data_IF_562028717079
#
_entry.id   IF_562028717079
#
_cell.length_a   1.000
_cell.length_b   1.000
_cell.length_c   1.000
_cell.angle_alpha   90.00
_cell.angle_beta   90.00
_cell.angle_gamma   90.00
#
_symmetry.space_group_name_H-M   'P 1'
#
loop_
_entity.id
_entity.type
_entity.pdbx_description
1 polymer ?
#
# COMPACT_ATOMS: atom_id res chain seq x y z
N UNK A 1 5.03 -3.15 -19.94
CA UNK A 1 3.74 -3.31 -19.61
C UNK A 1 3.29 -2.56 -18.01
N UNK A 2 2.03 -2.05 -18.58
CA UNK A 2 2.05 -1.59 -16.73
C UNK A 2 0.88 -2.10 -16.15
N UNK A 3 0.94 -2.55 -14.98
CA UNK A 3 0.30 -2.98 -13.68
C UNK A 3 -1.05 -1.86 -13.69
N UNK A 4 -0.60 -0.87 -13.41
CA UNK A 4 -1.18 0.27 -13.16
C UNK A 4 -1.53 1.05 -14.09
N UNK A 5 -2.71 1.93 -14.77
CA UNK A 5 -2.56 3.49 -15.30
C UNK A 5 -3.86 4.02 -14.71
N UNK A 6 -3.80 5.15 -14.71
CA UNK A 6 -4.72 6.18 -13.88
C UNK A 6 -4.55 7.85 -15.14
N UNK A 7 -5.56 7.71 -15.61
CA UNK A 7 -5.77 9.16 -16.44
C UNK A 7 -6.45 10.07 -16.02
N UNK A 8 -6.43 11.26 -16.21
CA UNK A 8 -6.80 12.59 -15.77
C UNK A 8 -7.27 12.52 -14.40
N UNK A 9 -6.84 11.56 -13.57
CA UNK A 9 -7.59 11.26 -12.15
C UNK A 9 -7.47 13.10 -11.19
N UNK A 10 -9.60 13.03 -11.00
CA UNK A 10 -9.62 14.50 -9.97
C UNK A 10 -10.30 13.94 -8.89
N UNK A 11 -9.91 14.45 -7.50
CA UNK A 11 -10.88 14.74 -6.63
C UNK A 11 -10.87 15.60 -5.89
N UNK A 12 -11.72 15.99 -5.19
CA UNK A 12 -12.69 17.13 -4.35
C UNK A 12 -13.49 16.99 -3.31
N UNK A 13 -13.16 17.19 -2.46
CA UNK A 13 -13.98 17.07 -1.40
C UNK A 13 -14.98 18.38 -0.87
N UNK A 14 -16.35 17.87 -0.72
CA UNK A 14 -17.41 19.23 -0.17
C UNK A 14 -17.75 19.13 1.21
N UNK A 15 -17.07 20.24 2.00
CA UNK A 15 -17.88 20.52 3.12
C UNK A 15 -18.71 21.38 3.74
N UNK A 16 -18.96 21.86 4.73
CA UNK A 16 -19.94 23.22 4.90
C UNK A 16 -19.41 24.23 4.40
N UNK A 17 -17.65 24.73 4.65
CA UNK A 17 -17.07 25.80 4.48
C UNK A 17 -16.92 26.19 2.30
N UNK A 18 -16.94 25.25 1.82
CA UNK A 18 -16.68 25.11 0.14
C UNK A 18 -15.82 23.48 0.02
N UNK A 19 -15.76 23.83 -1.18
CA UNK A 19 -15.15 22.13 -1.85
C UNK A 19 -13.64 22.40 -1.79
N UNK A 20 -12.99 21.87 -1.52
CA UNK A 20 -11.45 21.44 -1.37
C UNK A 20 -11.29 20.56 -2.56
N UNK A 21 -10.17 21.49 -3.61
CA UNK A 21 -9.83 20.02 -4.84
C UNK A 21 -8.46 19.42 -4.49
N UNK A 22 -8.24 18.37 -3.94
CA UNK A 22 -7.08 17.37 -3.81
C UNK A 22 -6.44 16.97 -4.75
N UNK A 23 -6.70 16.63 -6.16
CA UNK A 23 -6.15 15.82 -6.83
C UNK A 23 -6.72 16.63 -8.42
N UNK A 24 -6.17 17.08 -8.98
CA UNK A 24 -6.26 17.38 -10.38
C UNK A 24 -5.41 17.00 -11.67
N UNK A 25 -6.06 16.13 -12.63
CA UNK A 25 -6.02 15.26 -13.41
C UNK A 25 -4.50 14.64 -13.85
N UNK A 26 -4.50 14.20 -12.28
CA UNK A 26 -3.40 12.92 -11.87
C UNK A 26 -3.43 11.69 -13.29
N UNK A 27 -2.41 11.70 -13.66
CA UNK A 27 -1.51 10.93 -14.76
C UNK A 27 -0.66 10.02 -14.05
N UNK A 28 -0.95 8.76 -14.15
CA UNK A 28 0.58 8.01 -13.08
C UNK A 28 0.19 6.60 -13.90
N UNK A 29 1.40 5.96 -13.87
CA UNK A 29 2.06 4.69 -15.00
C UNK A 29 2.63 3.89 -13.93
N UNK A 30 1.98 2.93 -13.48
CA UNK A 30 3.18 1.83 -12.41
C UNK A 30 3.63 0.65 -13.55
N UNK A 31 4.54 0.59 -13.77
CA UNK A 31 5.24 -0.51 -14.94
C UNK A 31 5.28 -2.00 -13.54
N UNK A 32 4.90 -3.19 -14.24
CA UNK A 32 5.14 -4.19 -13.73
C UNK A 32 6.68 -4.71 -13.30
N UNK A 33 6.40 -5.21 -11.66
CA UNK A 33 7.79 -5.59 -11.38
C UNK A 33 8.15 -4.55 -11.10
N UNK A 34 7.94 -3.36 -10.59
CA UNK A 34 8.40 -2.16 -10.38
C UNK A 34 8.22 -1.40 -9.07
N UNK A 35 9.32 -0.93 -8.15
CA UNK A 35 8.72 -0.14 -7.01
C UNK A 35 8.92 1.59 -6.94
N UNK A 36 7.54 1.77 -7.24
CA UNK A 36 7.02 3.78 -7.08
C UNK A 36 7.32 3.94 -5.53
N UNK A 37 7.64 5.25 -5.06
CA UNK A 37 7.94 5.92 -4.39
C UNK A 37 6.56 6.97 -4.66
N UNK A 38 6.01 7.58 -3.75
CA UNK A 38 5.23 8.51 -3.61
C UNK A 38 5.25 9.54 -2.63
N UNK A 39 6.06 10.53 -2.85
CA UNK A 39 6.52 11.20 -1.49
C UNK A 39 5.62 12.91 -1.61
N UNK A 40 5.88 13.66 -0.65
CA UNK A 40 5.16 14.80 -0.42
C UNK A 40 4.45 15.35 0.89
N UNK A 41 4.51 16.28 1.08
CA UNK A 41 3.96 16.93 2.84
C UNK A 41 2.62 16.43 3.14
N UNK A 42 2.89 16.33 4.31
CA UNK A 42 0.97 16.09 5.12
C UNK A 42 0.19 16.79 3.86
N UNK A 43 -0.76 16.14 4.11
CA UNK A 43 -2.32 16.78 3.11
C UNK A 43 -1.85 16.91 1.68
N UNK A 44 -0.98 16.58 1.01
CA UNK A 44 -1.25 16.92 -0.28
C UNK A 44 -1.67 16.08 -1.24
N UNK A 45 -2.38 14.88 -0.64
CA UNK A 45 -3.05 14.07 -1.52
C UNK A 45 -2.60 12.64 -1.61
N UNK A 46 -1.69 12.34 -0.67
CA UNK A 46 -1.11 11.07 -0.98
C UNK A 46 -2.16 10.02 -0.77
N UNK A 47 -2.50 9.86 0.48
CA UNK A 47 -3.13 9.06 0.77
C UNK A 47 -4.51 8.59 0.26
N UNK A 48 -4.77 10.12 -0.57
CA UNK A 48 -6.73 10.18 -1.07
C UNK A 48 -6.03 9.19 -2.66
N UNK A 49 -5.29 9.57 -3.16
CA UNK A 49 -4.33 9.13 -4.35
C UNK A 49 -4.18 7.08 -3.58
N UNK A 50 -3.76 7.16 -3.45
CA UNK A 50 -3.53 5.40 -2.61
C UNK A 50 -5.42 4.96 -2.43
N UNK A 51 -6.07 5.45 -2.10
CA UNK A 51 -7.35 5.28 -1.47
C UNK A 51 -8.64 5.20 -2.59
N UNK A 52 -8.31 5.84 -3.78
CA UNK A 52 -9.05 5.56 -5.19
C UNK A 52 -8.64 4.72 -5.89
N UNK A 53 -6.95 4.33 -6.28
CA UNK A 53 -6.30 3.00 -6.31
C UNK A 53 -7.02 2.04 -5.79
N UNK A 54 -7.07 1.85 -4.84
CA UNK A 54 -7.55 0.79 -3.73
C UNK A 54 -8.84 0.44 -3.35
N UNK A 55 -10.00 1.61 -4.20
CA UNK A 55 -11.27 1.37 -4.56
C UNK A 55 -11.72 2.46 -3.12
N UNK A 56 -10.85 1.93 -2.32
CA UNK A 56 -11.36 2.91 -0.91
C UNK A 56 -12.31 4.25 -0.75
N UNK A 57 -11.57 4.93 -1.94
CA UNK A 57 -12.46 6.17 -2.53
C UNK A 57 -12.54 6.52 -4.15
N UNK A 58 -13.42 6.90 -4.35
CA UNK A 58 -13.98 6.98 -5.84
C UNK A 58 -13.73 8.79 -6.80
N UNK A 59 -13.14 8.46 -7.57
CA UNK A 59 -12.18 9.63 -8.48
C UNK A 59 -14.05 10.43 -9.23
N UNK A 60 -13.96 11.91 -8.57
CA UNK A 60 -14.46 12.77 -9.49
C UNK A 60 -14.51 12.65 -11.07
N UNK A 61 -13.59 12.43 -11.62
CA UNK A 61 -13.03 12.39 -12.86
C UNK A 61 -12.24 11.45 -13.19
N UNK A 62 -11.91 11.11 -14.81
CA UNK A 62 -10.87 9.83 -14.77
C UNK A 62 -11.15 8.79 -15.24
N UNK A 63 -10.26 8.08 -15.45
CA UNK A 63 -10.13 6.39 -15.97
C UNK A 63 -8.87 5.43 -14.77
N UNK A 64 -9.14 4.53 -14.10
CA UNK A 64 -8.50 3.97 -13.66
C UNK A 64 -8.00 1.99 -14.77
N UNK A 65 -6.76 1.77 -15.03
CA UNK A 65 -6.85 0.61 -15.95
C UNK A 65 -5.78 -0.10 -14.56
N UNK A 66 -5.87 -1.31 -14.51
CA UNK A 66 -5.48 -2.37 -14.09
C UNK A 66 -5.24 -3.48 -14.87
N UNK A 67 -3.79 -4.06 -14.92
CA UNK A 67 -3.55 -4.86 -15.56
C UNK A 67 -4.19 -4.94 -16.89
N UNK A 68 -4.28 -3.73 -17.80
CA UNK A 68 -4.63 -3.16 -18.96
C UNK A 68 -6.16 -3.05 -19.24
N UNK A 69 -6.94 -3.58 -17.62
CA UNK A 69 -8.29 -3.73 -17.97
C UNK A 69 -9.09 -2.47 -17.32
N UNK A 70 -9.99 -1.45 -17.74
CA UNK A 70 -10.76 -0.74 -17.23
C UNK A 70 -11.66 -1.23 -15.70
N UNK A 71 -10.83 -0.58 -14.61
CA UNK A 71 -11.44 -1.28 -13.29
C UNK A 71 -13.07 -0.59 -13.68
N UNK A 72 -13.91 -1.87 -13.06
CA UNK A 72 -15.17 -1.59 -12.88
C UNK A 72 -15.52 -1.72 -11.85
N UNK A 73 -14.86 -2.51 -11.11
CA UNK A 73 -15.53 -3.21 -9.39
C UNK A 73 -14.00 -3.23 -9.13
N UNK A 74 -14.01 -2.92 -7.35
CA UNK A 74 -12.77 -2.55 -7.20
C UNK A 74 -12.24 -3.61 -5.95
N UNK A 75 -13.76 -4.63 -5.91
CA UNK A 75 -13.82 -5.40 -4.54
C UNK A 75 -13.12 -6.67 -5.12
N UNK A 76 -13.54 -7.12 -6.29
CA UNK A 76 -12.37 -8.33 -6.49
C UNK A 76 -11.07 -8.16 -7.31
N UNK A 77 -10.46 -7.28 -6.90
CA UNK A 77 -8.96 -6.61 -7.02
C UNK A 77 -8.19 -6.62 -5.88
N UNK A 78 -9.79 -5.84 -4.79
CA UNK A 78 -9.09 -5.82 -3.42
C UNK A 78 -8.68 -7.53 -2.99
N UNK A 79 -9.61 -7.82 -3.32
CA UNK A 79 -9.88 -9.63 -2.49
C UNK A 79 -8.39 -10.58 -3.33
N UNK A 80 -7.55 -10.08 -4.29
CA UNK A 80 -7.06 -11.13 -4.98
C UNK A 80 -5.90 -9.99 -5.70
N UNK A 81 -6.04 -9.13 -6.28
CA UNK A 81 -5.14 -8.48 -6.39
C UNK A 81 -4.13 -7.36 -6.04
N UNK A 82 -4.87 -6.78 -5.54
CA UNK A 82 -4.10 -5.92 -4.35
C UNK A 82 -3.93 -6.33 -3.06
N UNK A 83 -2.48 -5.84 -2.49
CA UNK A 83 -2.11 -5.37 -0.66
C UNK A 83 -2.67 -4.64 -0.44
N UNK A 84 -2.91 -4.16 0.65
CA UNK A 84 -2.54 -2.39 1.12
C UNK A 84 -1.97 -2.97 2.53
N UNK A 85 -1.24 -2.03 2.82
CA UNK A 85 -0.92 -1.37 4.10
C UNK A 85 -0.84 -0.46 4.57
N UNK A 86 -1.86 -0.31 5.34
CA UNK A 86 -2.48 1.36 5.80
C UNK A 86 -1.28 1.50 6.69
N UNK A 87 -1.10 3.10 7.23
CA UNK A 87 -0.57 3.81 8.20
C UNK A 87 -1.15 3.41 9.77
N UNK A 88 -2.22 3.00 9.79
CA UNK A 88 -2.55 2.70 11.24
C UNK A 88 -2.38 0.87 11.03
N UNK A 89 -1.95 -0.28 11.81
CA UNK A 89 -2.13 -1.17 11.31
C UNK A 89 -3.25 -2.50 10.96
N UNK A 90 -4.62 -1.97 12.11
CA UNK A 90 -5.60 -2.55 11.44
C UNK A 90 -5.57 -3.99 12.03
N UNK A 91 -4.78 -4.23 12.72
CA UNK A 91 -5.03 -5.91 13.67
C UNK A 91 -6.33 -5.95 14.30
N UNK A 92 -7.52 -6.86 14.56
CA UNK A 92 -8.12 -7.28 15.56
C UNK A 92 -7.65 -7.93 16.32
N UNK A 93 -7.90 -6.44 17.49
CA UNK A 93 -7.22 -7.00 19.23
C UNK A 93 -7.55 -8.49 19.32
N UNK A 94 -8.68 -8.89 19.34
CA UNK A 94 -9.42 -10.09 20.21
C UNK A 94 -8.96 -11.07 19.40
N UNK A 95 -8.21 -11.23 17.97
CA UNK A 95 -8.11 -12.34 17.29
C UNK A 95 -6.35 -12.34 17.25
N UNK A 96 -5.99 -13.85 17.51
CA UNK A 96 -4.15 -14.00 17.25
C UNK A 96 -3.58 -13.73 16.04
N UNK A 97 -2.44 -13.72 15.53
CA UNK A 97 -1.93 -13.03 14.46
C UNK A 97 -2.54 -14.16 13.08
N UNK A 98 -2.08 -15.43 13.62
CA UNK A 98 -2.82 -16.29 12.85
C UNK A 98 -4.32 -16.08 12.19
N UNK A 99 -4.93 -16.02 12.90
CA UNK A 99 -6.66 -15.55 13.14
C UNK A 99 -6.79 -14.39 12.09
N UNK A 100 -5.90 -12.89 12.54
CA UNK A 100 -5.65 -11.82 11.69
C UNK A 100 -5.86 -12.20 10.24
N UNK A 101 -4.39 -13.05 10.15
CA UNK A 101 -4.27 -12.96 8.84
C UNK A 101 -5.00 -14.03 8.01
N UNK A 102 -6.22 -15.53 8.50
CA UNK A 102 -7.11 -16.10 7.97
C UNK A 102 -7.86 -14.61 7.55
N UNK A 103 -8.25 -13.69 8.22
CA UNK A 103 -9.43 -12.69 7.37
C UNK A 103 -9.17 -12.40 6.33
N UNK A 104 -7.89 -12.33 6.10
CA UNK A 104 -7.45 -11.99 4.27
C UNK A 104 -7.88 -12.99 3.81
N UNK A 105 -7.02 -14.42 3.87
CA UNK A 105 -7.05 -15.90 3.03
C UNK A 105 -7.35 -16.64 3.79
N UNK A 106 -8.29 -17.83 3.35
CA UNK A 106 -8.00 -19.21 4.00
C UNK A 106 -7.00 -19.96 3.07
N UNK A 107 -5.94 -20.06 2.30
CA UNK A 107 -4.95 -20.59 2.12
C UNK A 107 -3.81 -20.41 3.40
N UNK A 108 -3.90 -21.75 4.22
CA UNK A 108 -2.99 -22.32 5.07
C UNK A 108 -1.65 -22.42 4.66
N UNK A 109 -1.35 -22.98 3.36
CA UNK A 109 0.07 -22.94 2.40
C UNK A 109 0.81 -21.39 2.19
N UNK A 110 -0.03 -20.72 1.77
CA UNK A 110 0.22 -19.19 1.52
C UNK A 110 0.67 -18.79 3.06
N UNK A 111 -0.42 -18.50 4.16
CA UNK A 111 -0.04 -18.09 5.53
C UNK A 111 1.25 -18.56 5.90
N UNK A 112 1.55 -19.91 5.94
CA UNK A 112 2.57 -20.84 6.70
C UNK A 112 3.69 -20.18 5.85
N UNK A 113 3.89 -20.01 4.30
CA UNK A 113 5.26 -19.36 3.39
C UNK A 113 4.98 -18.17 3.88
N UNK A 114 4.37 -17.32 4.00
CA UNK A 114 4.76 -16.09 4.16
C UNK A 114 5.18 -15.79 5.93
N UNK A 115 4.31 -16.80 6.49
CA UNK A 115 5.40 -16.33 8.40
C UNK A 115 6.96 -16.98 8.19
N UNK A 116 7.16 -18.28 7.45
CA UNK A 116 8.24 -18.77 7.02
C UNK A 116 9.61 -17.17 7.00
N UNK A 117 8.79 -17.03 5.90
CA UNK A 117 9.85 -15.62 5.07
C UNK A 117 10.39 -14.75 6.30
N UNK A 118 8.65 -14.31 6.90
CA UNK A 118 9.05 -13.12 7.30
C UNK A 118 9.75 -13.31 8.37
N UNK A 119 9.97 -14.20 8.76
CA UNK A 119 10.27 -15.09 10.04
C UNK A 119 9.65 -14.57 11.65
N UNK A 120 8.40 -14.59 11.30
CA UNK A 120 7.44 -14.56 12.45
C UNK A 120 6.80 -15.81 13.18
N UNK A 121 6.53 -16.80 12.90
CA UNK A 121 6.73 -17.75 13.61
C UNK A 121 6.28 -17.80 14.49
N UNK A 122 7.21 -17.39 15.44
CA UNK A 122 6.71 -17.66 17.46
C UNK A 122 5.79 -16.39 17.35
N UNK A 123 5.00 -15.61 16.27
CA UNK A 123 4.42 -14.81 16.24
C UNK A 123 2.84 -14.74 16.43
N UNK A 124 2.76 -16.72 15.69
CA UNK A 124 1.15 -17.02 15.15
C UNK A 124 0.18 -16.70 16.36
N UNK A 125 0.60 -17.35 17.54
CA UNK A 125 -0.39 -17.89 18.64
C UNK A 125 -0.39 -16.12 19.51
N UNK A 126 0.26 -15.31 19.17
CA UNK A 126 0.55 -14.24 20.14
C UNK A 126 -0.69 -12.95 19.68
N UNK A 127 -1.33 -12.28 20.49
CA UNK A 127 -2.15 -10.89 19.87
C UNK A 127 -1.45 -9.67 19.83
N UNK A 128 -2.42 -8.96 19.00
CA UNK A 128 -1.73 -7.71 18.73
C UNK A 128 -1.11 -6.89 20.06
N UNK A 129 -1.94 -6.87 21.28
CA UNK A 129 -1.42 -5.82 22.31
C UNK A 129 0.36 -6.33 22.28
N UNK A 130 0.80 -7.95 22.27
CA UNK A 130 1.68 -8.65 22.70
C UNK A 130 2.91 -8.19 21.80
N UNK A 131 2.89 -7.31 20.97
CA UNK A 131 4.03 -7.15 19.86
C UNK A 131 4.27 -5.73 20.05
N UNK A 132 5.48 -5.64 19.86
CA UNK A 132 5.91 -4.31 19.21
C UNK A 132 5.40 -3.68 18.13
N UNK A 133 6.07 -2.63 17.83
CA UNK A 133 5.28 -1.60 16.78
C UNK A 133 6.17 -2.38 15.18
N UNK A 134 7.30 -2.72 15.67
CA UNK A 134 8.41 -3.20 14.08
C UNK A 134 7.34 -4.72 13.83
N UNK A 135 6.97 -5.35 15.29
CA UNK A 135 6.54 -7.04 14.80
C UNK A 135 5.05 -6.24 14.09
N UNK A 136 4.22 -5.92 14.76
CA UNK A 136 2.99 -5.42 14.31
C UNK A 136 3.44 -4.85 12.82
N UNK A 137 4.28 -4.18 12.41
CA UNK A 137 4.24 -3.73 10.92
C UNK A 137 5.13 -4.42 9.95
N UNK A 138 5.50 -5.47 10.75
CA UNK A 138 6.03 -6.92 10.06
C UNK A 138 4.60 -7.73 9.76
N UNK A 139 3.54 -7.93 10.44
CA UNK A 139 2.49 -8.75 11.06
C UNK A 139 1.58 -7.81 9.40
N UNK A 140 1.61 -6.59 9.52
CA UNK A 140 1.06 -6.20 8.52
C UNK A 140 1.24 -5.76 7.21
N UNK A 141 2.63 -6.08 6.98
CA UNK A 141 3.41 -6.61 5.18
C UNK A 141 2.83 -7.82 5.36
N UNK A 142 3.28 -8.68 6.08
CA UNK A 142 2.50 -9.83 5.94
C UNK A 142 1.21 -9.94 5.83
N UNK A 143 0.32 -9.66 6.31
CA UNK A 143 -1.17 -9.70 5.90
C UNK A 143 -1.21 -9.13 4.32
N UNK A 144 -0.93 -8.03 4.32
CA UNK A 144 -0.68 -7.77 2.52
C UNK A 144 -0.10 -8.40 1.98
N UNK A 145 0.30 -9.55 1.66
CA UNK A 145 0.91 -10.19 0.97
C UNK A 145 0.21 -12.00 0.74
N UNK A 146 -0.39 -11.99 1.74
CA UNK A 146 -1.03 -13.20 1.38
C UNK A 146 -2.00 -14.23 1.09
N UNK A 147 -2.41 -13.32 -0.31
CA UNK A 147 -3.28 -13.43 -1.46
C UNK A 147 -2.15 -13.60 -2.57
N UNK A 148 -0.67 -13.02 -2.15
CA UNK A 148 0.40 -13.15 -3.41
C UNK A 148 -0.23 -12.12 -4.13
N UNK A 149 -0.79 -10.87 -3.83
CA UNK A 149 -1.01 -9.97 -4.91
C UNK A 149 -0.35 -9.19 -5.82
N UNK A 150 -0.91 -8.70 -7.43
CA UNK A 150 0.21 -8.51 -8.14
C UNK A 150 0.27 -6.82 -7.80
N UNK A 151 -0.36 -6.09 -6.80
CA UNK A 151 0.09 -4.85 -6.64
C UNK A 151 0.60 -4.36 -5.07
N UNK A 152 0.97 -4.01 -4.51
CA UNK A 152 1.45 -3.91 -3.19
C UNK A 152 1.12 -2.01 -2.98
N UNK A 153 0.01 -1.69 -1.89
CA UNK A 153 0.07 -0.41 -1.73
C UNK A 153 0.54 -0.19 -0.07
N UNK A 154 1.49 0.85 0.10
CA UNK A 154 1.62 1.33 1.13
C UNK A 154 1.30 2.77 1.61
N UNK A 155 0.93 2.90 2.33
CA UNK A 155 0.04 4.39 2.98
C UNK A 155 1.35 4.89 4.43
N UNK A 156 2.36 5.22 4.71
CA UNK A 156 3.06 5.65 5.09
C UNK A 156 3.55 4.58 6.32
N UNK A 157 3.69 3.15 5.62
CA UNK A 157 3.77 2.18 6.30
C UNK A 157 5.45 2.20 7.48
N UNK A 158 5.81 3.31 7.39
CA UNK A 158 6.99 3.74 8.45
C UNK A 158 6.62 4.53 9.55
N UNK A 159 5.55 5.28 9.98
CA UNK A 159 5.15 6.69 10.63
C UNK A 159 5.22 6.52 12.04
N UNK A 160 4.85 4.85 12.44
CA UNK A 160 5.94 5.16 14.11
C UNK A 160 6.87 3.90 14.13
N UNK A 161 7.66 4.05 13.37
CA UNK A 161 8.89 3.55 13.84
C UNK A 161 10.06 3.95 14.02
N UNK A 162 11.08 3.79 14.65
CA UNK A 162 12.57 4.70 14.73
C UNK A 162 13.05 4.06 13.24
N UNK A 163 14.26 5.04 12.98
CA UNK A 163 14.87 5.15 11.83
C UNK A 163 15.36 3.77 11.48
N UNK A 164 15.92 2.82 12.40
CA UNK A 164 16.61 1.61 11.93
C UNK A 164 14.98 0.49 11.40
N UNK A 165 14.32 0.54 12.60
CA UNK A 165 12.72 -0.58 12.17
C UNK A 165 12.14 -0.20 11.02
N UNK A 166 12.60 1.50 10.57
CA UNK A 166 12.00 2.04 9.23
C UNK A 166 12.39 1.71 7.93
N UNK A 167 13.82 1.70 8.22
CA UNK A 167 14.38 1.00 7.11
C UNK A 167 14.17 -0.47 7.19
N UNK A 168 14.30 -1.49 8.03
CA UNK A 168 13.73 -2.97 7.79
C UNK A 168 12.76 -2.98 7.00
N UNK A 169 11.58 -2.42 7.56
CA UNK A 169 10.60 -2.33 6.63
C UNK A 169 10.33 -2.17 5.64
N UNK A 170 10.99 -0.73 5.22
CA UNK A 170 11.13 -0.64 3.23
C UNK A 170 11.84 -2.12 2.33
N UNK A 171 13.19 -2.49 3.45
CA UNK A 171 13.76 -3.51 2.94
C UNK A 171 12.65 -4.99 2.38
N UNK A 172 11.75 -5.07 3.87
CA UNK A 172 11.53 -6.41 3.93
C UNK A 172 10.14 -6.31 2.26
N UNK A 173 9.24 -5.22 2.46
CA UNK A 173 8.77 -4.75 1.18
C UNK A 173 9.21 -4.72 0.42
N UNK A 174 10.60 -4.33 -0.06
CA UNK A 174 10.89 -3.88 -1.88
C UNK A 174 12.15 -5.54 -1.84
N UNK A 175 12.27 -6.21 -1.06
CA UNK A 175 12.73 -7.37 -1.25
C UNK A 175 11.49 -8.72 -1.68
N UNK A 176 10.93 -8.51 -0.73
CA UNK A 176 8.86 -8.80 -1.50
C UNK A 176 8.35 -8.83 -2.76
N UNK A 177 8.69 -7.52 -3.14
CA UNK A 177 8.26 -6.93 -4.48
C UNK A 177 9.25 -8.02 -5.43
N UNK A 178 10.40 -8.33 -5.37
CA UNK A 178 11.79 -8.98 -6.33
C UNK A 178 10.92 -10.50 -5.82
N UNK A 179 10.90 -11.27 -4.54
CA UNK A 179 10.23 -12.90 -4.62
C UNK A 179 9.03 -13.03 -5.18
N UNK A 180 8.30 -11.86 -4.94
CA UNK A 180 7.16 -12.35 -5.91
C UNK A 180 6.57 -11.94 -6.88
N UNK A 181 7.24 -11.19 -7.50
CA UNK A 181 6.79 -10.58 -9.02
C UNK A 181 6.08 -9.69 -8.56
N UNK A 182 5.85 -8.99 -7.59
CA UNK A 182 4.81 -7.72 -7.77
C UNK A 182 5.28 -5.85 -7.59
N UNK A 183 4.74 -5.44 -8.03
CA UNK A 183 4.64 -4.28 -8.05
C UNK A 183 4.39 -3.56 -7.02
N UNK A 184 5.31 -2.22 -6.64
CA UNK A 184 4.72 -1.99 -5.34
C UNK A 184 4.49 -0.41 -5.66
N UNK A 185 3.48 0.36 -5.09
CA UNK A 185 3.00 1.82 -4.39
C UNK A 185 3.84 2.21 -2.98
N UNK A 186 4.38 3.07 -2.66
CA UNK A 186 5.01 3.48 -1.39
C UNK A 186 4.82 5.13 -1.37
N UNK A 187 3.91 5.44 -0.59
CA UNK A 187 3.86 6.74 -0.31
C UNK A 187 4.52 6.83 0.94
N UNK A 188 5.54 7.67 1.67
CA UNK A 188 5.78 8.37 2.72
C UNK A 188 6.36 9.89 2.77
N UNK A 189 6.46 10.81 3.49
CA UNK A 189 7.34 12.41 3.59
C UNK A 189 9.05 11.81 4.12
N UNK A 190 9.47 10.58 4.35
CA UNK A 190 10.63 10.37 4.62
C UNK A 190 11.33 10.31 2.81
N UNK A 191 12.20 11.41 2.29
CA UNK A 191 12.81 10.92 1.44
C UNK A 191 14.15 10.29 1.44
N UNK A 192 14.54 9.72 2.75
CA UNK A 192 15.51 9.21 2.59
C UNK A 192 15.63 7.56 2.10
N UNK A 193 14.04 7.19 1.87
CA UNK A 193 13.68 6.17 1.33
C UNK A 193 14.00 5.89 -0.49
N UNK A 194 13.90 7.31 -0.95
CA UNK A 194 13.74 7.72 -2.57
C UNK A 194 14.70 6.64 -3.30
N UNK A 195 16.22 6.50 -2.62
CA UNK A 195 17.02 5.86 -3.66
C UNK A 195 16.52 4.31 -4.07
N UNK A 196 15.72 3.79 -2.42
CA UNK A 196 15.50 2.31 -2.66
C UNK A 196 14.47 1.79 -4.09
N UNK A 197 13.78 3.13 -4.56
CA UNK A 197 12.45 2.79 -5.69
C UNK A 197 12.95 2.79 -7.02
N UNK A 198 12.19 2.57 -7.86
CA UNK A 198 13.11 2.88 -9.27
C UNK A 198 12.09 4.10 -9.82
N UNK A 199 11.79 4.52 -9.65
CA UNK A 199 10.64 5.62 -9.80
C UNK A 199 10.36 6.14 -8.66
N UNK A 200 9.99 7.42 -8.74
CA UNK A 200 9.62 8.75 -7.77
C UNK A 200 8.46 9.45 -8.31
N UNK A 201 7.26 9.71 -7.61
CA UNK A 201 6.47 10.67 -7.79
C UNK A 201 6.43 11.78 -6.16
N UNK A 202 6.25 13.01 -6.73
CA UNK A 202 5.74 13.92 -6.05
C UNK A 202 4.11 14.60 -6.44
N UNK A 203 3.11 14.63 -4.81
CA UNK A 203 2.17 15.59 -5.66
C UNK A 203 2.52 16.85 -5.16
N UNK A 204 2.10 17.88 -5.99
CA UNK A 204 2.50 19.60 -5.65
C UNK A 204 1.32 20.39 -6.45
N UNK A 205 0.86 21.61 -5.94
CA UNK A 205 -0.67 22.07 -6.54
C UNK A 205 -1.25 21.34 -6.60
N UNK A 206 -1.68 19.91 -6.57
CA UNK A 206 -2.67 18.66 -7.15
C UNK A 206 -2.33 18.50 -8.02
N UNK A 207 -1.39 18.49 -9.00
CA UNK A 207 -0.78 17.77 -9.53
C UNK A 207 0.52 16.59 -9.01
N UNK A 208 0.59 16.02 -10.19
CA UNK A 208 2.03 14.92 -9.84
C UNK A 208 3.00 14.87 -11.01
N UNK A 209 4.00 15.05 -10.35
CA UNK A 209 5.30 15.17 -10.86
C UNK A 209 6.21 14.31 -10.84
N UNK A 210 7.06 13.64 -11.83
CA UNK A 210 7.97 12.58 -12.18
C UNK A 210 9.00 13.43 -11.51
N UNK A 211 10.04 12.73 -10.36
CA UNK A 211 11.12 13.37 -9.81
C UNK A 211 12.27 12.29 -10.35
#
# INVERSE_FOLDING_TARGET
MSILKLTNISKSYHSKVGTFDVLKSINLEIQKNSNTFLFGPSGCGKSTLLNIISGMDTQDQGVIHFNEKKINNHFELLKNEIGIIFQDHYLISELNIIDNMKLKSSNLKNINEIFDYFNINELKEKFPNQLSNGQKQRVCVARALVNMPKLLIADEPTSYLDKENAQLVIDLIINSSKRYNLSTIIASHDLSFKKSFDISYTINDKNLIVC
#
